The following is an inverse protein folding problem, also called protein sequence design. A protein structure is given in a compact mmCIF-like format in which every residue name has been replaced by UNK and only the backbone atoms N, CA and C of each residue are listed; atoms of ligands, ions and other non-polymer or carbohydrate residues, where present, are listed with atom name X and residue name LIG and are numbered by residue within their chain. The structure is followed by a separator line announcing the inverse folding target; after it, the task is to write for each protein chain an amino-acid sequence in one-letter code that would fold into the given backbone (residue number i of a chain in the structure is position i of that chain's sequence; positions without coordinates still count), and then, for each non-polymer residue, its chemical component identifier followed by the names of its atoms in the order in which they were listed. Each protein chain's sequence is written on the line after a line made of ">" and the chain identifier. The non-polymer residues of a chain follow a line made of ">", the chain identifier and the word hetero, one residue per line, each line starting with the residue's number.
data_IF_913956493707
#
_entry.id   IF_913956493707
#
_cell.length_a   1.000
_cell.length_b   1.000
_cell.length_c   1.000
_cell.angle_alpha   90.00
_cell.angle_beta   90.00
_cell.angle_gamma   90.00
#
_symmetry.space_group_name_H-M   'P 1'
#
loop_
_entity.id
_entity.type
_entity.pdbx_description
1 polymer ?
#
# COMPACT_ATOMS: atom_id res chain seq x y z
N UNK A 1 7.40 20.64 -21.58
CA UNK A 1 5.55 19.69 -21.40
C UNK A 1 5.93 20.30 -20.33
N UNK A 2 4.50 20.12 -19.89
CA UNK A 2 3.93 20.14 -17.70
C UNK A 2 4.54 18.84 -17.47
N UNK A 3 5.21 18.75 -16.66
CA UNK A 3 5.62 17.24 -15.91
C UNK A 3 4.43 16.77 -15.63
N UNK A 4 2.93 17.23 -15.33
CA UNK A 4 1.52 16.54 -15.10
C UNK A 4 0.91 16.43 -16.50
N UNK A 5 1.34 16.39 -17.79
CA UNK A 5 1.31 16.11 -18.64
C UNK A 5 1.73 15.22 -19.06
N UNK A 6 3.15 14.92 -19.23
CA UNK A 6 4.18 13.82 -19.09
C UNK A 6 3.30 12.72 -17.86
N UNK A 7 3.26 13.21 -16.92
CA UNK A 7 2.56 11.62 -16.03
C UNK A 7 1.73 11.42 -16.41
N UNK A 8 0.25 12.18 -16.92
CA UNK A 8 -0.50 11.54 -17.33
C UNK A 8 0.06 10.77 -18.68
N UNK A 9 -0.19 11.06 -19.45
CA UNK A 9 0.30 10.77 -20.85
C UNK A 9 1.14 8.95 -20.55
N UNK A 10 2.30 9.33 -19.90
CA UNK A 10 2.37 7.88 -19.49
C UNK A 10 2.02 7.31 -18.59
N UNK A 11 1.09 7.68 -17.73
CA UNK A 11 -0.26 6.50 -17.10
C UNK A 11 -0.92 6.24 -18.22
N UNK A 12 -1.41 6.84 -19.13
CA UNK A 12 -2.58 6.76 -20.39
C UNK A 12 -1.73 5.35 -21.19
N UNK A 13 -0.68 6.08 -21.55
CA UNK A 13 0.15 4.74 -22.08
C UNK A 13 0.10 3.40 -21.86
N UNK A 14 0.63 3.67 -20.47
CA UNK A 14 1.03 2.11 -19.68
C UNK A 14 -0.58 1.25 -18.98
N UNK A 15 -1.31 1.82 -19.16
CA UNK A 15 -2.46 1.39 -19.12
C UNK A 15 -3.19 1.08 -20.36
N UNK A 16 -3.27 1.69 -21.72
CA UNK A 16 -3.89 1.40 -22.72
C UNK A 16 -3.15 0.08 -23.05
N UNK A 17 -1.21 0.23 -23.07
CA UNK A 17 -0.68 -1.33 -23.28
C UNK A 17 -0.97 -2.48 -22.62
N UNK A 18 -1.61 -2.01 -21.16
CA UNK A 18 -1.86 -3.53 -20.30
C UNK A 18 -3.07 -3.96 -19.99
N UNK A 19 -4.44 -2.74 -20.81
CA UNK A 19 -5.26 -3.62 -21.27
C UNK A 19 -5.92 -3.93 -22.71
N UNK A 20 -4.55 -3.91 -23.27
CA UNK A 20 -4.56 -4.79 -24.81
C UNK A 20 -4.57 -6.53 -24.36
N UNK A 21 -3.94 -6.57 -23.58
CA UNK A 21 -3.61 -8.08 -23.05
C UNK A 21 -5.13 -9.25 -23.15
N UNK A 22 -4.89 -10.17 -23.11
CA UNK A 22 -6.57 -10.99 -22.83
C UNK A 22 -6.29 -10.82 -21.08
N UNK A 23 -7.58 -10.37 -20.63
CA UNK A 23 -7.97 -10.78 -19.09
C UNK A 23 -7.38 -12.05 -18.56
N UNK A 24 -6.98 -11.53 -17.09
CA UNK A 24 -5.81 -12.08 -16.51
C UNK A 24 -6.63 -12.65 -15.57
N UNK A 25 -7.05 -14.61 -15.17
CA UNK A 25 -7.50 -14.48 -13.89
C UNK A 25 -6.46 -14.80 -12.72
N UNK A 26 -7.10 -15.13 -11.39
CA UNK A 26 -6.30 -15.27 -10.36
C UNK A 26 -5.37 -16.39 -10.42
N UNK A 27 -4.17 -16.69 -10.29
CA UNK A 27 -3.79 -17.78 -10.07
C UNK A 27 -3.88 -18.77 -9.14
N UNK A 28 -4.72 -19.48 -8.82
CA UNK A 28 -4.64 -20.10 -7.88
C UNK A 28 -3.54 -20.41 -6.85
N UNK A 29 -2.24 -20.59 -7.64
CA UNK A 29 -1.18 -20.66 -6.43
C UNK A 29 -0.78 -19.76 -5.75
N UNK A 30 -1.29 -18.53 -5.83
CA UNK A 30 -1.21 -17.09 -4.65
C UNK A 30 -1.98 -17.86 -3.78
N UNK A 31 -3.23 -18.67 -3.70
CA UNK A 31 -3.19 -19.04 -1.94
C UNK A 31 -2.42 -19.93 -1.66
N UNK A 32 -1.49 -20.87 -2.23
CA UNK A 32 -0.78 -21.49 -1.68
C UNK A 32 0.50 -21.27 -1.16
N UNK A 33 0.61 -20.89 0.32
CA UNK A 33 2.03 -20.33 0.76
C UNK A 33 2.87 -21.57 1.59
N UNK A 34 4.03 -21.20 2.02
CA UNK A 34 5.32 -22.00 1.89
C UNK A 34 4.99 -22.31 3.63
N UNK A 35 4.52 -21.34 4.26
CA UNK A 35 4.34 -21.49 5.81
C UNK A 35 3.00 -21.79 5.86
N UNK A 36 2.61 -23.15 6.14
CA UNK A 36 1.24 -23.72 6.64
C UNK A 36 1.36 -24.25 7.96
N UNK A 37 1.76 -23.95 9.23
CA UNK A 37 2.09 -24.45 10.49
C UNK A 37 1.56 -24.02 10.60
N UNK A 38 0.47 -25.08 11.83
CA UNK A 38 -0.56 -24.41 12.73
C UNK A 38 -0.29 -24.27 14.32
N UNK A 39 0.10 -23.15 14.68
CA UNK A 39 0.35 -22.76 16.16
C UNK A 39 -0.96 -21.98 16.72
N UNK A 40 -1.24 -22.71 18.21
CA UNK A 40 -1.98 -22.13 19.06
C UNK A 40 -3.73 -21.89 18.52
N UNK A 41 -3.88 -23.49 17.45
CA UNK A 41 -4.79 -23.21 16.66
C UNK A 41 -4.97 -22.89 15.83
N UNK A 42 -4.32 -22.04 15.57
CA UNK A 42 -4.30 -20.65 14.12
C UNK A 42 -3.60 -21.40 13.00
N UNK A 43 -4.36 -21.85 11.75
CA UNK A 43 -3.60 -22.15 10.61
C UNK A 43 -2.58 -21.11 10.01
N UNK A 44 -1.59 -21.32 9.36
CA UNK A 44 -0.58 -20.36 8.89
C UNK A 44 0.20 -19.38 9.77
N UNK A 45 -0.27 -19.99 11.32
CA UNK A 45 -0.01 -18.98 11.94
C UNK A 45 0.99 -17.58 11.75
N UNK A 46 2.24 -17.70 11.87
CA UNK A 46 3.15 -16.60 11.43
C UNK A 46 2.63 -15.52 9.81
N UNK A 47 2.12 -16.08 8.91
CA UNK A 47 1.42 -15.76 8.15
C UNK A 47 -0.09 -14.47 8.55
N UNK A 48 -0.47 -14.80 9.64
CA UNK A 48 -1.68 -13.97 10.30
C UNK A 48 -0.76 -13.45 11.24
N UNK A 49 -0.14 -13.50 12.19
CA UNK A 49 0.49 -12.85 13.34
C UNK A 49 1.27 -11.77 12.73
N UNK A 50 2.54 -11.93 11.56
CA UNK A 50 2.87 -10.57 10.80
C UNK A 50 2.19 -9.68 10.58
N UNK A 51 0.71 -9.50 10.69
CA UNK A 51 -0.21 -8.27 10.08
C UNK A 51 -0.23 -7.42 11.31
N UNK A 52 -0.05 -7.84 12.46
CA UNK A 52 0.24 -7.15 13.78
C UNK A 52 0.93 -5.88 13.84
N UNK A 53 2.11 -5.62 13.14
CA UNK A 53 2.51 -4.32 13.01
C UNK A 53 1.62 -3.52 12.18
N UNK A 54 1.18 -3.58 11.41
CA UNK A 54 0.55 -3.03 10.24
C UNK A 54 -0.96 -2.38 10.95
N UNK A 55 -1.52 -3.05 12.13
CA UNK A 55 -2.98 -2.38 12.80
C UNK A 55 -2.10 -1.37 14.17
N UNK A 56 -0.77 -2.00 14.31
CA UNK A 56 -0.11 -0.54 15.52
C UNK A 56 0.22 0.77 14.25
N UNK A 57 1.10 0.58 13.59
CA UNK A 57 1.44 1.34 12.43
C UNK A 57 0.37 2.33 12.06
N UNK A 58 -0.93 1.46 11.77
CA UNK A 58 -2.10 2.30 11.18
C UNK A 58 -2.63 3.24 12.09
N UNK A 59 -2.29 2.76 13.83
CA UNK A 59 -3.48 3.44 14.33
C UNK A 59 -2.65 4.54 14.78
N UNK A 60 -0.77 4.13 14.83
CA UNK A 60 -0.21 5.37 15.39
C UNK A 60 -0.48 6.42 14.16
N UNK A 61 0.18 6.20 13.56
CA UNK A 61 -0.43 7.17 12.09
C UNK A 61 -1.29 8.08 11.94
N UNK A 62 -2.22 7.55 12.19
CA UNK A 62 -3.63 8.40 12.09
C UNK A 62 -3.76 9.26 13.27
N UNK A 63 -3.11 8.86 14.63
CA UNK A 63 -3.22 9.74 15.57
C UNK A 63 -2.49 10.30 15.89
N UNK A 64 -1.22 10.35 14.95
CA UNK A 64 -0.02 11.65 14.76
C UNK A 64 -0.42 12.66 13.89
N UNK A 65 -0.94 12.19 13.12
CA UNK A 65 -1.71 12.88 11.52
C UNK A 65 -2.88 13.60 12.44
N UNK A 66 -3.83 13.37 13.09
CA UNK A 66 -4.91 14.14 14.01
C UNK A 66 -4.50 14.86 14.68
N UNK A 67 -3.51 14.52 15.78
CA UNK A 67 -2.94 15.51 16.71
C UNK A 67 -2.36 16.58 16.03
N UNK A 68 -1.36 16.48 14.89
CA UNK A 68 -0.85 17.49 14.00
C UNK A 68 -1.89 18.58 13.23
N UNK A 69 -2.96 17.86 13.20
CA UNK A 69 -4.04 18.69 12.28
C UNK A 69 -4.97 19.27 13.36
N UNK A 70 -4.88 18.82 14.40
CA UNK A 70 -5.67 19.62 15.43
C UNK A 70 -4.64 20.95 16.21
N UNK A 71 -3.20 20.69 16.35
CA UNK A 71 -2.76 22.01 16.42
C UNK A 71 -2.26 22.75 14.76
N UNK A 72 -2.61 22.52 14.41
CA UNK A 72 -2.78 23.34 12.39
C UNK A 72 -2.93 22.36 11.45
N UNK A 73 -4.24 22.74 10.86
CA UNK A 73 -4.86 21.79 9.84
C UNK A 73 -4.23 22.21 8.68
N UNK A 74 -3.48 21.06 7.79
CA UNK A 74 -2.90 21.01 6.43
C UNK A 74 -3.22 20.37 5.34
N UNK A 75 -3.08 20.68 3.97
CA UNK A 75 -4.19 20.46 3.32
C UNK A 75 -4.10 18.67 2.91
N UNK A 76 -3.21 18.11 3.41
CA UNK A 76 -3.13 16.94 2.92
C UNK A 76 -3.55 15.93 4.43
N UNK A 77 -4.40 16.47 5.47
CA UNK A 77 -4.37 15.27 6.51
C UNK A 77 -5.54 14.25 6.25
N UNK A 78 -5.86 14.68 5.08
CA UNK A 78 -6.74 13.61 4.64
C UNK A 78 -6.38 12.23 3.84
N UNK A 79 -5.64 13.05 2.78
CA UNK A 79 -4.46 11.64 2.32
C UNK A 79 -3.64 11.23 3.18
N UNK A 80 -3.31 11.24 4.45
CA UNK A 80 -2.43 10.62 5.17
C UNK A 80 -3.53 9.89 5.90
N UNK A 81 -4.27 10.39 6.46
CA UNK A 81 -5.50 9.40 7.38
C UNK A 81 -6.41 8.46 6.37
N UNK A 82 -6.26 8.86 5.51
CA UNK A 82 -6.81 7.66 5.14
C UNK A 82 -5.91 6.14 4.33
N UNK A 83 -4.65 6.91 3.93
CA UNK A 83 -2.86 6.15 3.81
C UNK A 83 -3.10 5.37 5.51
N UNK A 84 -2.93 5.83 6.41
CA UNK A 84 -3.01 5.20 7.80
C UNK A 84 -3.89 4.29 7.89
N UNK A 85 -5.66 4.94 7.61
CA UNK A 85 -6.76 4.14 8.12
C UNK A 85 -6.44 2.63 6.63
N UNK A 86 -6.11 2.74 5.61
CA UNK A 86 -5.66 1.76 4.45
C UNK A 86 -4.76 0.38 5.49
N UNK A 87 -3.98 0.69 5.81
CA UNK A 87 -3.11 0.33 6.59
C UNK A 87 -3.21 -0.62 7.69
N UNK A 88 -4.23 0.07 8.92
CA UNK A 88 -5.09 -0.50 10.04
C UNK A 88 -6.00 -1.51 9.32
N UNK A 89 -6.76 -1.45 8.37
CA UNK A 89 -7.56 -2.38 7.69
C UNK A 89 -6.94 -3.06 7.29
N UNK A 90 -5.92 -3.21 6.38
CA UNK A 90 -4.55 -4.11 5.64
C UNK A 90 -4.62 -5.38 7.03
N UNK A 91 -3.87 -5.11 8.20
CA UNK A 91 -3.73 -5.39 9.25
C UNK A 91 -5.22 -6.93 9.12
N UNK A 92 -6.33 -6.36 9.33
CA UNK A 92 -7.24 -7.39 9.49
C UNK A 92 -7.74 -8.11 8.02
N UNK A 93 -8.04 -7.52 7.30
CA UNK A 93 -7.83 -7.84 5.79
C UNK A 93 -6.89 -9.08 5.38
N UNK A 94 -5.90 -9.01 5.47
CA UNK A 94 -5.03 -10.01 5.29
C UNK A 94 -4.56 -10.85 6.34
N UNK A 95 -4.94 -10.88 7.40
CA UNK A 95 -5.02 -11.83 8.43
C UNK A 95 -5.78 -12.33 8.27
N UNK A 96 -7.18 -12.28 7.99
CA UNK A 96 -8.42 -13.09 7.71
C UNK A 96 -8.27 -13.70 6.02
N UNK A 97 -7.52 -13.36 5.15
CA UNK A 97 -7.08 -13.89 4.24
C UNK A 97 -6.52 -14.75 4.37
N UNK A 98 -4.97 -15.00 5.28
CA UNK A 98 -4.06 -15.88 5.68
C UNK A 98 -4.33 -17.01 6.73
N UNK A 99 -5.49 -16.63 7.02
CA UNK A 99 -6.37 -17.68 8.15
C UNK A 99 -7.46 -18.60 7.53
N UNK A 100 -7.84 -18.37 6.36
CA UNK A 100 -8.49 -19.09 5.45
C UNK A 100 -8.82 -18.48 4.16
N UNK A 101 -7.18 -19.35 3.67
CA UNK A 101 -6.60 -18.82 1.99
C UNK A 101 -7.89 -19.26 1.36
N UNK A 102 -8.46 -17.93 0.43
CA UNK A 102 -9.39 -18.21 -0.54
C UNK A 102 -9.29 -16.91 -1.43
N UNK A 103 -10.52 -17.44 -2.66
CA UNK A 103 -10.88 -16.28 -3.53
C UNK A 103 -11.76 -14.93 -2.81
N UNK A 104 -12.48 -15.08 -1.54
CA UNK A 104 -13.56 -14.56 -0.73
C UNK A 104 -12.85 -13.77 0.06
N UNK A 105 -11.70 -14.40 0.48
CA UNK A 105 -10.89 -13.68 1.45
C UNK A 105 -9.85 -12.88 1.12
N UNK A 106 -9.57 -13.64 -0.37
CA UNK A 106 -8.42 -12.36 -0.72
C UNK A 106 -9.02 -11.01 -1.48
N UNK A 107 -10.45 -11.09 -1.30
CA UNK A 107 -11.09 -10.05 -1.70
C UNK A 107 -10.55 -8.61 -0.74
N UNK A 108 -11.21 -9.28 0.76
CA UNK A 108 -11.12 -8.58 1.93
C UNK A 108 -9.72 -7.88 2.11
N UNK A 109 -8.06 -9.16 1.60
CA UNK A 109 -6.91 -7.99 1.82
C UNK A 109 -7.01 -6.96 1.12
N UNK A 110 -7.19 -7.14 -0.30
CA UNK A 110 -7.28 -5.99 -1.53
C UNK A 110 -7.48 -4.85 -1.60
N UNK A 111 -9.45 -5.15 -0.41
CA UNK A 111 -9.85 -3.92 -0.37
C UNK A 111 -9.53 -2.78 0.41
N UNK A 112 -8.77 -3.26 1.76
CA UNK A 112 -7.95 -2.32 2.32
C UNK A 112 -6.57 -2.15 1.83
N UNK A 113 -5.93 -2.58 0.84
CA UNK A 113 -4.63 -2.12 0.42
C UNK A 113 -5.09 -0.85 -0.91
N UNK A 114 -5.69 -0.91 -1.38
CA UNK A 114 -6.19 -0.07 -2.46
C UNK A 114 -6.85 0.94 -1.59
N UNK A 115 -7.31 0.94 -0.14
CA UNK A 115 -7.68 2.57 0.74
C UNK A 115 -5.86 3.13 0.81
N UNK A 116 -5.08 2.12 1.09
CA UNK A 116 -3.88 2.56 1.13
C UNK A 116 -3.11 3.12 0.16
N UNK A 117 -3.36 2.57 -0.81
CA UNK A 117 -2.40 3.16 -2.10
C UNK A 117 -3.04 4.47 -2.67
N UNK A 118 -4.59 4.26 -2.31
CA UNK A 118 -5.23 6.04 -3.07
C UNK A 118 -4.56 6.85 -2.41
N UNK A 119 -4.40 6.74 -0.81
CA UNK A 119 -4.41 8.02 0.15
C UNK A 119 -2.88 7.92 -0.52
N UNK A 120 -1.86 7.40 0.07
CA UNK A 120 -0.55 7.19 -0.58
C UNK A 120 0.01 7.93 -1.83
N UNK A 121 -1.16 7.49 -2.61
CA UNK A 121 -0.53 8.52 -4.03
C UNK A 121 -1.03 9.75 -4.08
N UNK A 122 -2.56 9.74 -3.35
CA UNK A 122 -2.42 11.03 -3.05
C UNK A 122 -1.59 12.38 -2.77
N UNK A 123 -1.05 11.34 -1.45
CA UNK A 123 0.28 11.85 -0.80
C UNK A 123 1.47 12.61 -1.58
N UNK A 124 1.66 11.84 -2.54
CA UNK A 124 2.81 11.94 -3.61
C UNK A 124 2.68 12.77 -4.60
N UNK A 125 1.66 13.04 -4.91
CA UNK A 125 1.37 14.38 -6.04
C UNK A 125 0.75 15.57 -5.28
N UNK A 126 0.63 15.48 -4.03
CA UNK A 126 0.40 16.65 -2.75
C UNK A 126 1.90 17.02 -2.73
N UNK A 127 2.82 16.26 -1.97
CA UNK A 127 4.06 16.45 -1.85
C UNK A 127 5.14 17.36 -3.09
N UNK A 128 4.67 16.50 -3.93
CA UNK A 128 5.84 16.58 -5.07
C UNK A 128 4.80 17.87 -6.32
N UNK A 129 4.03 17.58 -6.35
CA UNK A 129 3.27 18.62 -7.35
C UNK A 129 2.43 20.19 -6.40
N UNK A 130 1.48 19.70 -5.98
CA UNK A 130 0.32 20.77 -5.13
C UNK A 130 -0.60 19.75 -4.67
N UNK A 131 -0.45 20.13 -2.97
CA UNK A 131 -1.14 19.85 -2.10
C UNK A 131 -2.80 19.82 -2.08
N UNK A 132 -3.01 21.02 -3.05
CA UNK A 132 -4.42 20.95 -3.47
C UNK A 132 -5.08 20.13 -4.64
N UNK A 133 -3.73 19.30 -5.21
CA UNK A 133 -4.10 18.40 -6.27
C UNK A 133 -4.15 17.23 -5.70
N UNK A 134 -3.18 16.85 -4.70
CA UNK A 134 -3.21 15.72 -4.07
C UNK A 134 -4.47 15.29 -3.35
N UNK A 135 -4.79 16.38 -2.52
CA UNK A 135 -6.25 16.74 -1.68
C UNK A 135 -7.91 16.22 -3.35
N UNK A 136 -7.42 17.14 -3.90
CA UNK A 136 -8.29 17.16 -5.16
C UNK A 136 -9.08 15.22 -5.90
N UNK A 137 -7.76 15.14 -6.11
CA UNK A 137 -7.57 13.44 -6.63
C UNK A 137 -8.22 12.77 -5.71
N UNK A 138 -7.62 12.55 -4.97
CA UNK A 138 -8.11 11.47 -3.49
C UNK A 138 -9.44 10.54 -3.39
N UNK A 139 -10.71 11.54 -3.95
CA UNK A 139 -11.61 10.86 -3.97
C UNK A 139 -12.16 9.75 -5.57
N UNK A 140 -11.55 10.00 -6.30
CA UNK A 140 -11.17 9.58 -7.36
C UNK A 140 -10.66 8.20 -7.34
N UNK A 141 -8.98 8.40 -6.58
CA UNK A 141 -8.47 7.41 -6.10
C UNK A 141 -8.89 6.11 -5.36
N UNK A 142 -9.99 6.62 -4.72
CA UNK A 142 -10.66 5.54 -3.62
C UNK A 142 -11.82 5.03 -4.75
N UNK A 143 -11.98 5.67 -5.39
CA UNK A 143 -13.13 4.71 -6.11
C UNK A 143 -12.38 4.18 -7.38
N UNK A 144 -11.39 4.28 -8.39
CA UNK A 144 -10.91 3.60 -8.74
C UNK A 144 -10.40 2.49 -8.19
N UNK A 145 -9.40 2.46 -7.14
CA UNK A 145 -8.93 1.14 -6.32
C UNK A 145 -10.26 0.23 -6.05
N UNK A 146 -11.47 1.15 -5.19
CA UNK A 146 -12.38 0.10 -5.08
C UNK A 146 -13.07 -0.69 -6.21
N UNK A 147 -13.56 -0.04 -7.08
CA UNK A 147 -14.11 -0.34 -8.11
C UNK A 147 -13.01 -1.37 -8.86
N UNK A 148 -11.69 -1.46 -8.99
CA UNK A 148 -11.26 -2.27 -9.34
C UNK A 148 -11.01 -3.67 -8.42
N UNK A 149 -10.90 -3.81 -7.62
CA UNK A 149 -11.24 -4.84 -6.51
C UNK A 149 -13.14 -5.35 -6.62
N UNK A 150 -13.56 -4.43 -6.95
CA UNK A 150 -15.22 -5.35 -7.36
C UNK A 150 -15.44 -5.84 -8.35
N UNK A 151 -14.62 -5.01 -9.41
CA UNK A 151 -14.88 -5.92 -11.00
C UNK A 151 -13.85 -7.13 -10.98
N UNK A 152 -12.76 -7.21 -10.03
CA UNK A 152 -11.92 -8.62 -10.50
C UNK A 152 -13.09 -9.68 -9.63
N UNK A 153 -13.53 -9.24 -8.38
CA UNK A 153 -14.31 -10.09 -7.55
C UNK A 153 -15.61 -10.79 -8.62
N UNK A 154 -15.80 -9.70 -8.96
CA UNK A 154 -17.40 -9.90 -10.01
C UNK A 154 -17.40 -10.50 -11.43
N UNK A 155 -15.49 -10.95 -11.40
CA UNK A 155 -15.39 -11.00 -13.10
C UNK A 155 -15.46 -12.78 -12.99
N UNK A 156 -14.65 -12.73 -11.45
CA UNK A 156 -14.03 -14.20 -11.18
C UNK A 156 -14.84 -14.90 -10.65
N UNK A 157 -16.08 -14.63 -9.88
CA UNK A 157 -17.47 -15.41 -9.50
C UNK A 157 -18.20 -16.12 -10.95
N UNK A 158 -17.72 -15.48 -12.00
CA UNK A 158 -18.72 -15.86 -13.25
C UNK A 158 -17.16 -16.81 -14.21
N UNK A 159 -16.37 -17.04 -13.80
CA UNK A 159 -15.12 -18.21 -14.56
C UNK A 159 -14.49 -16.94 -15.14
N UNK A 160 -14.62 -16.37 -15.25
CA UNK A 160 -13.34 -15.24 -16.69
C UNK A 160 -12.30 -14.92 -15.91
N UNK A 161 -12.59 -14.05 -14.41
CA UNK A 161 -11.51 -13.26 -13.73
C UNK A 161 -10.54 -12.26 -14.33
N UNK A 162 -10.51 -11.18 -14.52
CA UNK A 162 -9.85 -9.74 -14.48
C UNK A 162 -9.37 -9.25 -14.02
N UNK A 163 -8.01 -9.65 -13.18
CA UNK A 163 -7.40 -8.55 -12.16
C UNK A 163 -6.75 -7.27 -12.84
N UNK A 164 -6.56 -7.05 -13.83
CA UNK A 164 -5.86 -5.83 -14.62
C UNK A 164 -5.90 -4.94 -14.19
N UNK A 165 -7.38 -4.57 -13.89
CA UNK A 165 -7.58 -3.29 -13.20
C UNK A 165 -6.99 -2.94 -11.65
N UNK A 166 -7.24 -4.01 -11.25
CA UNK A 166 -6.51 -4.24 -9.92
C UNK A 166 -4.95 -3.99 -9.69
N UNK A 167 -4.28 -4.85 -10.76
CA UNK A 167 -2.74 -4.49 -11.22
C UNK A 167 -2.41 -3.17 -11.80
N UNK A 168 -3.21 -2.40 -12.64
CA UNK A 168 -2.93 -1.44 -12.32
C UNK A 168 -2.54 0.13 -11.46
N UNK A 169 -3.75 -0.53 -10.21
CA UNK A 169 -4.25 0.36 -8.95
C UNK A 169 -2.57 0.03 -8.37
N UNK A 170 -2.33 -1.00 -8.04
CA UNK A 170 -1.31 -1.91 -7.46
C UNK A 170 0.04 -1.28 -8.04
N UNK A 171 0.43 -1.32 -9.15
CA UNK A 171 1.78 -1.53 -10.00
C UNK A 171 1.82 -0.33 -10.46
N UNK A 172 0.98 0.34 -11.25
CA UNK A 172 1.46 1.35 -11.54
C UNK A 172 2.02 2.70 -11.23
N UNK A 173 1.26 3.08 -9.84
CA UNK A 173 1.72 3.35 -8.86
C UNK A 173 3.68 3.69 -8.63
N UNK A 174 4.21 2.45 -8.51
CA UNK A 174 5.20 1.81 -8.58
C UNK A 174 6.38 2.26 -9.52
N UNK A 175 6.25 2.67 -10.40
CA UNK A 175 6.56 3.43 -11.79
C UNK A 175 6.38 4.77 -11.51
N UNK A 176 5.45 5.47 -11.50
CA UNK A 176 4.74 6.87 -11.30
C UNK A 176 5.51 7.63 -10.36
N UNK A 177 5.70 7.15 -9.08
CA UNK A 177 5.88 8.12 -7.84
C UNK A 177 6.98 7.97 -7.80
N UNK A 178 7.90 7.30 -8.39
CA UNK A 178 9.72 7.61 -8.12
C UNK A 178 10.04 8.79 -9.79
N UNK A 179 9.17 8.45 -10.57
CA UNK A 179 8.70 9.20 -11.77
C UNK A 179 8.66 11.06 -11.24
N UNK A 180 7.40 10.93 -10.68
CA UNK A 180 7.23 12.56 -9.49
C UNK A 180 8.04 12.36 -8.26
N UNK A 181 8.59 11.41 -7.59
CA UNK A 181 9.43 12.26 -7.05
C UNK A 181 10.97 13.07 -7.48
N UNK A 182 11.42 12.09 -8.67
CA UNK A 182 12.75 12.88 -9.37
C UNK A 182 12.28 14.21 -10.02
N UNK A 183 10.63 14.00 -10.85
CA UNK A 183 10.67 15.50 -11.25
C UNK A 183 10.11 16.65 -10.55
N UNK A 184 9.71 16.34 -9.51
CA UNK A 184 9.23 16.88 -8.36
C UNK A 184 9.88 18.48 -8.25
N UNK A 185 9.35 19.47 -7.62
CA UNK A 185 9.99 20.57 -7.26
C UNK A 185 10.28 20.45 -5.49
N UNK A 186 9.95 19.60 -4.87
CA UNK A 186 10.16 20.06 -3.15
C UNK A 186 10.35 18.97 -3.29
N UNK A 187 11.84 19.25 -2.28
CA UNK A 187 12.77 17.65 -1.40
C UNK A 187 12.14 18.44 -0.16
N UNK A 188 11.66 17.57 0.47
CA UNK A 188 11.41 17.22 1.96
C UNK A 188 11.43 15.71 2.60
N UNK A 189 11.44 15.75 3.76
CA UNK A 189 11.53 14.72 4.85
C UNK A 189 10.86 13.61 4.32
N UNK A 190 9.57 13.75 4.25
CA UNK A 190 8.18 12.92 3.54
C UNK A 190 9.00 12.60 2.29
N UNK A 191 9.47 13.28 1.43
CA UNK A 191 9.75 12.94 0.15
C UNK A 191 11.03 12.09 -0.15
N UNK A 192 11.80 12.13 1.22
CA UNK A 192 12.68 10.69 1.24
C UNK A 192 12.42 9.73 2.20
N UNK A 193 11.71 9.71 2.92
CA UNK A 193 10.99 8.61 3.96
C UNK A 193 9.83 7.85 2.27
N UNK A 194 9.51 8.70 1.33
CA UNK A 194 9.21 7.54 0.83
C UNK A 194 9.42 6.97 -0.77
N UNK A 195 10.75 7.69 -0.66
CA UNK A 195 12.10 6.30 -1.04
C UNK A 195 12.68 5.40 -0.08
N UNK A 196 12.80 5.71 1.26
CA UNK A 196 12.79 4.43 1.68
C UNK A 196 11.50 3.62 1.71
N UNK A 197 10.47 3.98 1.83
CA UNK A 197 9.22 3.18 1.36
C UNK A 197 9.22 2.36 0.61
N UNK A 198 9.58 2.81 -0.73
CA UNK A 198 9.63 1.90 -1.83
C UNK A 198 11.00 1.09 -1.91
N UNK A 199 12.11 1.72 -1.25
CA UNK A 199 12.79 0.47 -0.77
C UNK A 199 12.41 -0.75 -0.14
N UNK A 200 11.81 -0.64 1.16
CA UNK A 200 11.35 -1.38 1.91
C UNK A 200 10.41 -3.03 1.28
N UNK A 201 9.44 -1.89 0.06
CA UNK A 201 8.97 -2.74 -0.79
C UNK A 201 8.97 -3.27 -1.99
N UNK A 202 10.33 -3.20 -2.59
CA UNK A 202 11.00 -4.24 -3.76
C UNK A 202 11.15 -4.92 -2.56
N UNK A 203 12.05 -5.05 -1.50
CA UNK A 203 12.51 -5.86 -0.67
C UNK A 203 11.69 -6.85 0.07
N UNK A 204 10.90 -6.22 0.15
CA UNK A 204 9.32 -7.57 1.09
C UNK A 204 8.61 -7.83 -0.44
N UNK A 205 8.60 -7.92 -1.90
CA UNK A 205 8.33 -8.63 -2.81
C UNK A 205 9.58 -9.43 -3.20
N UNK A 206 10.99 -9.09 -2.82
CA UNK A 206 11.60 -10.32 -2.72
C UNK A 206 11.45 -11.23 -2.03
N UNK A 207 11.22 -10.86 -0.95
CA UNK A 207 11.36 -12.13 0.45
C UNK A 207 9.65 -12.70 0.22
N UNK A 208 8.77 -12.03 -0.86
CA UNK A 208 7.30 -13.09 -1.08
C UNK A 208 8.03 -13.97 -2.26
N UNK A 209 8.72 -13.60 -3.08
CA UNK A 209 9.15 -13.94 -4.38
C UNK A 209 9.31 -15.52 -3.83
N UNK A 210 10.67 -15.42 -3.21
CA UNK A 210 11.23 -16.61 -2.87
C UNK A 210 10.63 -17.53 -1.37
N UNK A 211 9.59 -17.69 -1.11
CA UNK A 211 9.14 -17.99 -0.03
C UNK A 211 9.38 -18.86 0.64
N UNK A 212 9.52 -19.88 -0.07
CA UNK A 212 9.04 -21.50 -0.25
C UNK A 212 10.85 -21.58 -0.10
N UNK A 213 12.39 -20.86 -0.72
CA UNK A 213 13.22 -21.30 -0.58
C UNK A 213 14.05 -20.54 0.52
N UNK A 214 13.02 -19.41 1.33
CA UNK A 214 13.52 -19.01 2.39
C UNK A 214 13.30 -19.74 3.73
N UNK A 215 11.67 -20.48 3.39
CA UNK A 215 11.63 -21.24 4.25
C UNK A 215 12.25 -22.77 4.47
N UNK A 216 12.57 -22.67 3.33
CA UNK A 216 13.35 -23.90 3.48
C UNK A 216 14.79 -23.58 4.53
N UNK A 217 15.19 -22.66 4.78
CA UNK A 217 16.73 -22.41 5.71
C UNK A 217 16.32 -22.86 7.15
N UNK A 218 17.29 -23.66 7.40
CA UNK A 218 17.03 -24.11 9.22
C UNK A 218 16.46 -22.64 10.05
N UNK A 219 15.64 -22.95 10.53
CA UNK A 219 14.99 -21.60 11.94
C UNK A 219 14.47 -20.15 11.14
N UNK A 220 14.72 -20.30 9.82
CA UNK A 220 13.74 -19.21 9.38
C UNK A 220 12.15 -19.23 9.16
N UNK A 221 11.86 -17.82 9.21
CA UNK A 221 10.37 -17.84 9.07
C UNK A 221 10.15 -17.44 7.32
N UNK A 222 9.44 -17.83 6.83
CA UNK A 222 8.66 -18.06 5.25
C UNK A 222 9.25 -16.73 5.18
N UNK A 223 9.01 -16.53 3.51
CA UNK A 223 9.17 -14.95 3.00
C UNK A 223 8.03 -14.28 3.08
N UNK A 224 6.86 -14.92 2.73
CA UNK A 224 6.00 -14.16 2.91
C UNK A 224 5.79 -13.77 4.18
N UNK A 225 6.14 -14.46 5.72
CA UNK A 225 6.43 -14.18 6.51
C UNK A 225 7.03 -12.50 6.91
N UNK A 226 7.89 -12.59 6.33
CA UNK A 226 9.26 -11.73 6.55
C UNK A 226 8.55 -10.51 5.77
N UNK A 227 7.99 -10.53 4.61
CA UNK A 227 7.25 -9.54 3.55
C UNK A 227 6.51 -8.53 4.47
N UNK A 228 5.85 -9.33 5.34
CA UNK A 228 5.34 -8.35 6.63
C UNK A 228 5.81 -7.40 6.87
N UNK A 229 6.61 -7.97 7.90
CA UNK A 229 7.89 -7.08 8.69
C UNK A 229 8.09 -5.70 7.99
N UNK A 230 8.82 -6.26 6.75
CA UNK A 230 9.65 -5.59 5.90
C UNK A 230 8.63 -4.44 5.39
N UNK A 231 7.45 -4.90 4.74
CA UNK A 231 6.70 -3.37 4.38
C UNK A 231 6.05 -2.65 5.05
N UNK A 232 6.04 -3.08 6.54
CA UNK A 232 5.39 -2.44 7.15
C UNK A 232 6.70 -1.46 7.57
N UNK A 233 7.60 -1.14 7.22
CA UNK A 233 8.40 -0.55 7.72
C UNK A 233 8.22 1.58 6.87
N UNK A 234 8.06 1.05 5.73
CA UNK A 234 7.78 2.17 4.91
C UNK A 234 6.81 3.26 5.65
N UNK A 235 5.35 2.85 5.92
CA UNK A 235 4.37 3.35 6.91
C UNK A 235 4.86 3.88 8.20
N UNK A 236 5.56 2.99 8.96
CA UNK A 236 5.77 3.11 10.15
C UNK A 236 6.68 4.44 10.22
N UNK A 237 7.86 4.07 9.20
CA UNK A 237 8.61 5.72 8.94
C UNK A 237 8.14 6.81 8.54
N UNK A 238 7.07 6.80 8.05
CA UNK A 238 6.16 8.30 7.35
C UNK A 238 5.50 8.86 8.57
N UNK A 239 5.46 7.59 9.58
CA UNK A 239 4.06 8.31 10.77
C UNK A 239 5.37 8.64 11.69
N UNK A 240 6.87 8.10 11.85
CA UNK A 240 7.65 9.16 12.51
C UNK A 240 7.71 10.61 11.84
N UNK A 241 8.49 10.15 10.92
CA UNK A 241 8.75 12.32 10.14
C UNK A 241 7.92 12.99 10.63
N UNK A 242 6.40 12.44 10.13
CA UNK A 242 5.34 13.40 10.20
C UNK A 242 5.24 13.73 12.39
N UNK A 243 5.35 12.98 12.96
CA UNK A 243 5.05 12.84 14.14
C UNK A 243 6.84 13.96 14.90
N UNK A 244 7.78 13.39 13.89
CA UNK A 244 9.49 14.77 14.87
C UNK A 244 8.44 16.27 13.95
N UNK A 245 8.18 16.04 12.63
CA UNK A 245 7.77 17.39 12.28
C UNK A 245 6.67 18.51 12.56
N UNK A 246 5.89 17.79 13.87
CA UNK A 246 5.02 17.91 14.42
C UNK A 246 5.77 18.55 15.87
N UNK A 247 6.73 18.11 16.44
CA UNK A 247 7.26 18.47 17.71
C UNK A 247 7.64 19.45 17.81
N UNK A 248 8.95 19.81 16.50
CA UNK A 248 9.56 21.00 15.93
C UNK A 248 8.57 22.17 15.82
N UNK A 249 7.34 22.07 15.18
CA UNK A 249 6.72 23.00 15.14
C UNK A 249 5.78 23.83 16.38
N UNK A 250 6.16 22.97 17.39
CA UNK A 250 5.65 23.35 18.48
C UNK A 250 6.48 24.02 19.74
N UNK A 251 7.55 23.06 19.42
CA UNK A 251 8.87 23.73 19.96
C UNK A 251 9.36 25.50 19.37
N UNK A 252 9.23 25.46 18.30
CA UNK A 252 9.35 27.00 17.79
C UNK A 252 8.28 28.27 18.23
N UNK A 253 7.72 27.58 19.45
CA UNK A 253 6.25 28.58 19.70
C UNK A 253 6.17 28.51 21.08
N UNK A 254 7.11 28.02 22.03
CA UNK A 254 7.00 27.86 23.27
C UNK A 254 7.93 28.58 23.79
#
# INVERSE_FOLDING_TARGET
>A
MNRAVIWVLSALGLVLLFMYTSPTPQDPAYYLFADNLTKLSLPNFWNVASNIPYAFIGIWGFLVVSNASRMRPFVLQGAYKVFFLGVFLTAFGSSYFHFNPGHDTLFWDRLPMTISFAGLFSVVIGETNSPQAGRRWLPLFLVVGLASVVYWQWTEARGVGDLRPYAIVQFLPIILVPVMLLTGKRENTVTATIWFMIGTYIVAKFFEHFDTEIFALPGMLSGHTLKHFVSALGPAALAYTLGKDTRTATAVQA
#
